data_IF_723550532308
#
_entry.id   IF_723550532308
#
_cell.length_a   1.000
_cell.length_b   1.000
_cell.length_c   1.000
_cell.angle_alpha   90.00
_cell.angle_beta   90.00
_cell.angle_gamma   90.00
#
_symmetry.space_group_name_H-M   'P 1'
#
loop_
_entity.id
_entity.type
_entity.pdbx_description
1 polymer ?
#
# COMPACT_ATOMS: atom_id res chain seq x y z
N UNK A 1 -8.17 24.45 1.28
CA UNK A 1 -7.73 23.54 1.81
C UNK A 1 -8.04 22.17 1.79
N UNK A 2 -9.33 21.64 1.13
CA UNK A 2 -10.06 20.18 1.29
C UNK A 2 -8.40 19.46 0.64
N UNK A 3 -7.72 20.26 -0.01
CA UNK A 3 -7.00 19.18 -0.88
C UNK A 3 -5.81 18.76 0.10
N UNK A 4 -5.38 19.94 1.21
CA UNK A 4 -4.24 19.72 1.97
C UNK A 4 -4.80 18.28 3.05
N UNK A 5 -5.94 18.42 3.43
CA UNK A 5 -6.51 17.48 4.53
C UNK A 5 -6.13 16.03 4.23
N UNK A 6 -6.82 16.14 2.74
CA UNK A 6 -6.60 15.06 2.17
C UNK A 6 -5.35 14.51 1.75
N UNK A 7 -4.25 15.39 1.45
CA UNK A 7 -3.11 15.18 0.81
C UNK A 7 -2.04 14.71 2.32
N UNK A 8 -2.43 14.94 3.67
CA UNK A 8 -1.61 14.61 4.76
C UNK A 8 -2.43 13.61 5.20
N UNK A 9 -3.89 13.36 5.16
CA UNK A 9 -4.73 12.00 5.71
C UNK A 9 -3.57 11.07 4.77
N UNK A 10 -3.51 10.90 3.21
CA UNK A 10 -2.72 9.99 2.50
C UNK A 10 -1.59 10.08 3.07
N UNK A 11 -0.99 10.99 3.25
CA UNK A 11 0.70 10.58 3.86
C UNK A 11 0.77 9.67 5.59
N UNK A 12 -0.33 10.47 6.04
CA UNK A 12 -0.41 9.62 7.73
C UNK A 12 -0.56 7.94 7.15
N UNK A 13 -1.34 7.56 6.38
CA UNK A 13 -2.17 6.41 6.25
C UNK A 13 -1.25 5.07 5.45
N UNK A 14 0.22 6.53 4.77
CA UNK A 14 1.33 5.57 4.09
C UNK A 14 2.09 5.33 5.41
N UNK A 15 2.64 6.04 6.36
CA UNK A 15 3.78 5.98 6.99
C UNK A 15 3.40 4.85 8.17
N UNK A 16 1.67 4.49 8.35
CA UNK A 16 1.53 3.82 9.22
C UNK A 16 1.38 2.46 8.72
N UNK A 17 0.93 2.40 7.54
CA UNK A 17 1.01 1.06 6.51
C UNK A 17 2.91 0.96 6.36
N UNK A 18 3.33 1.56 6.19
CA UNK A 18 5.01 1.52 5.90
C UNK A 18 5.47 0.71 7.20
N UNK A 19 5.17 1.26 8.84
CA UNK A 19 5.86 0.95 9.80
C UNK A 19 5.28 -0.25 10.07
N UNK A 20 4.29 -0.70 9.57
CA UNK A 20 3.43 -2.26 10.27
C UNK A 20 4.09 -2.94 9.29
N UNK A 21 3.92 -2.77 7.98
CA UNK A 21 4.96 -3.73 7.15
C UNK A 21 6.61 -3.64 7.43
N UNK A 22 7.24 -2.63 7.98
CA UNK A 22 8.77 -2.90 8.07
C UNK A 22 8.82 -4.54 9.48
N UNK A 23 7.89 -5.10 9.87
CA UNK A 23 8.11 -6.47 10.80
C UNK A 23 8.60 -7.17 9.30
N UNK A 24 8.31 -7.08 8.24
CA UNK A 24 8.61 -8.37 7.00
C UNK A 24 10.31 -7.51 6.50
N UNK A 25 10.87 -6.91 7.05
CA UNK A 25 11.68 -6.35 6.45
C UNK A 25 13.31 -7.32 6.92
N UNK A 26 13.41 -8.29 6.83
CA UNK A 26 14.57 -9.88 7.87
C UNK A 26 15.82 -9.23 6.65
N UNK A 27 15.69 -9.47 5.23
CA UNK A 27 16.70 -9.57 4.25
C UNK A 27 16.93 -8.01 3.54
N UNK A 28 16.13 -7.39 4.14
CA UNK A 28 15.96 -5.89 3.23
C UNK A 28 14.69 -5.37 3.29
N UNK A 29 13.88 -4.60 2.29
CA UNK A 29 13.17 -3.81 2.44
C UNK A 29 11.78 -5.20 1.32
N UNK A 30 11.01 -5.58 2.21
CA UNK A 30 9.88 -6.29 1.24
C UNK A 30 8.82 -5.63 0.86
N UNK A 31 8.58 -4.71 1.19
CA UNK A 31 7.62 -4.01 0.92
C UNK A 31 8.25 -2.46 0.44
N UNK A 32 7.70 -2.10 -0.36
CA UNK A 32 7.65 -0.25 -1.11
C UNK A 32 6.23 0.16 -1.25
N UNK A 33 6.24 1.30 0.23
CA UNK A 33 4.67 1.92 0.42
C UNK A 33 4.88 3.18 0.09
N UNK A 34 4.28 3.80 -1.17
CA UNK A 34 4.59 4.61 -1.76
C UNK A 34 2.99 5.66 -2.05
N UNK A 35 2.73 6.85 -2.30
CA UNK A 35 2.11 7.77 -2.52
C UNK A 35 1.74 7.50 -4.08
N UNK A 36 -0.07 7.59 -4.57
CA UNK A 36 -0.41 7.47 -5.65
C UNK A 36 -1.70 7.91 -6.37
N UNK A 37 -1.64 8.25 -7.45
CA UNK A 37 -2.98 8.52 -8.08
C UNK A 37 -3.79 7.61 -9.14
N UNK A 38 -4.89 7.86 -9.35
CA UNK A 38 -5.64 7.05 -10.21
C UNK A 38 -7.14 7.22 -10.45
N UNK A 39 -6.73 8.03 -11.42
CA UNK A 39 -8.37 8.93 -12.09
C UNK A 39 -8.61 9.88 -11.09
N UNK A 40 -7.48 10.78 -10.73
CA UNK A 40 -7.97 11.58 -10.34
C UNK A 40 -8.16 11.28 -8.71
N UNK A 41 -7.73 10.03 -8.29
CA UNK A 41 -8.29 9.63 -6.82
C UNK A 41 -6.75 9.72 -6.02
N UNK A 42 -6.51 10.23 -4.78
CA UNK A 42 -5.74 9.56 -3.97
C UNK A 42 -5.48 8.41 -3.59
N UNK A 43 -4.07 7.61 -4.43
CA UNK A 43 -3.79 6.10 -3.70
C UNK A 43 -2.83 6.31 -2.46
N UNK A 44 -2.57 4.87 -2.25
CA UNK A 44 -2.01 4.50 -1.68
C UNK A 44 -1.15 2.67 -2.48
N UNK A 45 0.10 2.91 -2.79
CA UNK A 45 0.49 2.28 -3.24
C UNK A 45 1.74 0.83 -2.52
N UNK A 46 1.36 -0.24 -2.27
CA UNK A 46 2.13 -1.53 -1.38
C UNK A 46 2.48 -2.17 -2.63
N UNK A 47 3.70 -2.75 -3.01
CA UNK A 47 3.99 -3.64 -3.51
C UNK A 47 5.73 -3.92 -3.17
N UNK A 48 4.88 -5.26 -3.67
CA UNK A 48 6.16 -6.50 -2.79
C UNK A 48 6.92 -6.37 -3.73
N UNK A 49 8.58 -6.32 -2.98
CA UNK A 49 9.66 -6.37 -3.78
C UNK A 49 10.27 -7.35 -4.35
N UNK A 50 9.69 -8.55 -3.55
CA UNK A 50 10.64 -10.55 -3.74
C UNK A 50 8.96 -10.94 -3.46
N UNK A 51 9.45 -12.71 -4.77
CA UNK A 51 8.10 -13.10 -4.39
C UNK A 51 6.90 -13.04 -5.26
N UNK A 52 6.08 -14.01 -5.39
CA UNK A 52 5.17 -13.77 -6.32
C UNK A 52 3.86 -13.65 -5.41
N UNK A 53 3.86 -13.75 -4.41
CA UNK A 53 2.30 -13.69 -3.39
C UNK A 53 3.09 -12.36 -2.23
N UNK A 54 1.52 -11.62 -1.64
CA UNK A 54 1.77 -11.19 -0.42
C UNK A 54 0.97 -11.87 0.59
N UNK A 55 1.78 -11.74 1.64
CA UNK A 55 1.62 -12.38 2.79
C UNK A 55 0.17 -12.42 3.61
N UNK A 56 -0.30 -13.21 3.99
CA UNK A 56 -1.96 -13.17 4.66
C UNK A 56 -1.91 -12.31 5.89
N UNK A 57 -0.55 -12.48 6.52
CA UNK A 57 -0.25 -11.15 7.47
C UNK A 57 0.41 -10.21 7.29
N UNK A 58 0.62 -9.75 5.95
CA UNK A 58 1.22 -8.22 5.22
C UNK A 58 -0.80 -7.88 5.30
N UNK A 59 -1.14 -8.66 4.41
CA UNK A 59 -2.88 -8.22 4.80
C UNK A 59 -3.81 -7.73 5.53
N UNK A 60 -3.25 -8.85 6.50
CA UNK A 60 -3.90 -8.35 7.72
C UNK A 60 -3.48 -6.82 8.68
N UNK A 61 -2.08 -6.63 8.52
CA UNK A 61 -1.82 -5.34 8.99
C UNK A 61 -2.14 -4.39 8.45
N UNK A 62 -2.38 -4.51 7.08
CA UNK A 62 -2.86 -3.34 5.96
C UNK A 62 -4.30 -3.11 6.71
N UNK A 63 -5.22 -4.29 6.34
CA UNK A 63 -6.33 -3.96 6.93
C UNK A 63 -6.60 -3.53 8.18
N UNK A 64 -6.08 -3.66 9.86
CA UNK A 64 -5.71 -3.30 10.59
C UNK A 64 -5.27 -1.36 10.90
N UNK A 65 -4.45 -1.55 9.80
CA UNK A 65 -4.48 0.45 9.49
C UNK A 65 -5.50 0.91 9.22
N UNK A 66 -5.87 0.16 7.83
CA UNK A 66 -7.22 0.77 7.30
C UNK A 66 -8.67 1.06 7.56
N UNK A 67 -8.73 0.02 8.55
CA UNK A 67 -10.06 0.33 9.54
C UNK A 67 -10.14 1.20 10.43
N UNK A 68 -9.33 1.60 10.80
CA UNK A 68 -9.18 3.08 11.43
C UNK A 68 -9.84 4.44 11.03
N UNK A 69 -9.52 4.24 9.56
CA UNK A 69 -10.16 5.39 8.14
C UNK A 69 -11.28 4.86 7.60
N UNK A 70 -11.75 3.30 7.90
CA UNK A 70 -13.06 2.49 6.97
C UNK A 70 -12.88 3.01 5.71
N UNK A 71 -11.51 2.40 5.58
CA UNK A 71 -10.86 2.45 3.83
C UNK A 71 -10.83 0.76 3.97
N UNK A 72 -10.94 0.25 2.32
CA UNK A 72 -11.14 -1.61 2.13
C UNK A 72 -9.59 -1.58 0.70
N UNK A 73 -8.65 -2.17 1.06
CA UNK A 73 -8.10 -1.94 -0.35
C UNK A 73 -8.23 -2.95 -1.45
N UNK A 74 -7.85 -2.46 -2.52
CA UNK A 74 -8.09 -2.93 -3.89
C UNK A 74 -7.03 -3.79 -4.07
N UNK A 75 -7.40 -4.94 -4.50
CA UNK A 75 -5.60 -5.65 -4.82
C UNK A 75 -5.59 -6.20 -6.22
N UNK A 76 -4.65 -5.66 -6.29
CA UNK A 76 -4.26 -6.31 -8.58
C UNK A 76 -2.62 -6.62 -8.67
N UNK A 77 -2.49 -7.08 -9.35
CA UNK A 77 -0.77 -7.52 -10.16
C UNK A 77 -0.77 -6.47 -11.37
N UNK A 78 0.53 -5.48 -10.98
CA UNK A 78 1.35 -4.79 -11.82
C UNK A 78 2.44 -5.73 -12.69
N UNK A 79 2.36 -5.77 -14.36
CA UNK A 79 3.02 -6.54 -14.85
C UNK A 79 4.44 -4.80 -14.94
N UNK A 80 5.66 -5.26 -14.40
CA UNK A 80 6.47 -4.58 -14.66
C UNK A 80 7.20 -4.49 -16.31
N UNK A 81 7.36 -5.99 -16.04
CA UNK A 81 7.67 -6.53 -17.37
C UNK A 81 7.13 -7.64 -17.80
N UNK A 82 7.08 -8.46 -18.94
CA UNK A 82 6.59 -9.58 -19.30
C UNK A 82 6.99 -10.72 -18.56
N UNK A 83 8.16 -10.82 -17.77
CA UNK A 83 8.16 -11.94 -17.14
C UNK A 83 8.41 -11.67 -15.58
N UNK A 84 7.82 -10.31 -15.68
CA UNK A 84 8.08 -9.73 -13.74
C UNK A 84 6.40 -9.44 -13.34
N UNK A 85 5.48 -10.24 -12.91
CA UNK A 85 4.38 -9.59 -11.93
C UNK A 85 4.75 -9.56 -10.29
N UNK A 86 4.69 -8.27 -10.21
CA UNK A 86 4.77 -7.73 -8.56
C UNK A 86 3.52 -7.62 -8.18
N UNK A 87 3.29 -8.37 -6.60
CA UNK A 87 1.78 -8.22 -6.40
C UNK A 87 1.61 -7.07 -5.59
N UNK A 88 0.80 -6.18 -5.86
CA UNK A 88 0.27 -4.90 -5.66
C UNK A 88 -1.09 -4.43 -4.93
N UNK A 89 -0.87 -3.86 -3.88
CA UNK A 89 -2.24 -3.27 -3.10
C UNK A 89 -2.66 -2.22 -3.20
N UNK A 90 -3.69 -1.23 -3.97
CA UNK A 90 -3.68 -0.16 -4.27
C UNK A 90 -5.14 -0.01 -3.02
N UNK A 91 -4.76 1.25 -2.31
CA UNK A 91 -6.02 1.64 -1.35
C UNK A 91 -6.28 3.05 -2.07
N UNK A 92 -7.52 3.48 -1.83
CA UNK A 92 -8.14 4.75 -2.33
C UNK A 92 -8.45 5.17 -1.31
N UNK A 93 -7.64 6.48 -0.86
CA UNK A 93 -8.02 7.44 -0.18
C UNK A 93 -8.52 8.41 -0.72
N UNK A 94 -10.07 8.08 0.09
CA UNK A 94 -11.67 8.77 -0.52
C UNK A 94 -11.74 10.11 0.59
#
# INVERSE_FOLDING_TARGET
MISKDKDRLQEEIKNRIEKSLSRFDDAGKEYDVSLGTRNNHRTIVVKKNKGAGISHYAVKDIEAVLRDYRLSPVFYYIEIDKEKMKPTIEIFVV
#
